data_IF_418921232870
#
_entry.id   IF_418921232870
#
_cell.length_a   1.000
_cell.length_b   1.000
_cell.length_c   1.000
_cell.angle_alpha   90.00
_cell.angle_beta   90.00
_cell.angle_gamma   90.00
#
_symmetry.space_group_name_H-M   'P 1'
#
loop_
_entity.id
_entity.type
_entity.pdbx_description
1 polymer ?
#
# COMPACT_ATOMS: atom_id res chain seq x y z
N UNK A 1 -11.02 -20.29 -15.39
CA UNK A 1 -9.92 -19.73 -15.24
C UNK A 1 -9.15 -19.53 -13.31
N UNK A 2 -10.08 -18.39 -12.69
CA UNK A 2 -9.63 -18.59 -11.65
C UNK A 2 -9.70 -19.84 -10.74
N UNK A 3 -10.56 -20.04 -10.57
CA UNK A 3 -10.58 -21.76 -9.54
C UNK A 3 -9.82 -22.89 -9.82
N UNK A 4 -9.47 -22.69 -11.24
CA UNK A 4 -8.04 -23.71 -11.92
C UNK A 4 -7.11 -23.44 -11.47
N UNK A 5 -6.47 -21.98 -11.34
CA UNK A 5 -5.32 -21.59 -11.00
C UNK A 5 -5.46 -21.71 -8.97
N UNK A 6 -6.60 -21.54 -8.09
CA UNK A 6 -6.37 -21.72 -7.07
C UNK A 6 -6.47 -23.07 -6.99
N UNK A 7 -7.56 -23.99 -7.41
CA UNK A 7 -7.21 -25.58 -7.61
C UNK A 7 -5.36 -26.42 -7.38
N UNK A 8 -4.61 -25.25 -8.71
CA UNK A 8 -3.18 -25.75 -8.79
C UNK A 8 -2.67 -25.09 -7.11
N UNK A 9 -3.00 -23.92 -7.04
CA UNK A 9 -2.09 -23.40 -5.84
C UNK A 9 -2.77 -22.14 -5.04
N UNK A 10 -3.68 -22.79 -4.05
CA UNK A 10 -4.56 -21.79 -3.19
C UNK A 10 -3.90 -21.26 -2.30
N UNK A 11 -2.52 -20.44 -2.43
CA UNK A 11 -1.92 -19.29 -2.43
C UNK A 11 -1.71 -18.47 -3.39
N UNK A 12 -1.71 -18.73 -4.13
CA UNK A 12 -1.44 -17.65 -5.40
C UNK A 12 -2.67 -16.40 -5.53
N UNK A 13 -1.73 -15.17 -5.44
CA UNK A 13 -2.68 -14.00 -5.30
C UNK A 13 -3.42 -13.79 -7.02
N UNK A 14 -4.34 -13.82 -6.97
CA UNK A 14 -5.46 -13.64 -8.25
C UNK A 14 -6.13 -12.34 -8.63
N UNK A 15 -5.38 -11.20 -9.55
CA UNK A 15 -6.15 -10.24 -9.46
C UNK A 15 -7.02 -10.76 -11.28
N UNK A 16 -8.31 -10.75 -10.86
CA UNK A 16 -9.32 -10.63 -12.00
C UNK A 16 -9.82 -9.01 -12.85
N UNK A 17 -10.23 -9.23 -14.06
CA UNK A 17 -10.71 -7.73 -14.89
C UNK A 17 -12.24 -7.96 -14.27
N UNK A 18 -12.87 -6.97 -13.80
CA UNK A 18 -14.46 -7.18 -14.40
C UNK A 18 -15.16 -6.48 -15.06
N UNK A 19 -15.75 -6.74 -16.46
CA UNK A 19 -16.72 -5.67 -17.06
C UNK A 19 -18.06 -5.40 -16.31
N UNK A 20 -18.47 -5.73 -15.48
CA UNK A 20 -20.01 -5.49 -14.89
C UNK A 20 -19.45 -5.87 -13.53
N UNK A 21 -20.87 -4.66 -12.65
CA UNK A 21 -21.12 -5.32 -11.00
C UNK A 21 -21.75 -7.05 -11.00
N UNK A 22 -22.01 -7.65 -12.20
CA UNK A 22 -22.48 -9.02 -11.46
C UNK A 22 -20.91 -10.03 -11.79
N UNK A 23 -20.02 -9.65 -13.11
CA UNK A 23 -18.62 -9.93 -13.32
C UNK A 23 -17.91 -9.78 -11.96
N UNK A 24 -17.78 -8.57 -11.58
CA UNK A 24 -16.83 -8.43 -10.09
C UNK A 24 -17.42 -9.41 -9.28
N UNK A 25 -18.63 -9.52 -8.65
CA UNK A 25 -19.52 -10.14 -7.33
C UNK A 25 -19.06 -11.60 -8.01
N UNK A 26 -19.42 -12.07 -9.11
CA UNK A 26 -18.77 -13.28 -9.55
C UNK A 26 -17.52 -13.92 -9.74
N UNK A 27 -16.51 -13.20 -10.06
CA UNK A 27 -14.63 -13.54 -10.02
C UNK A 27 -14.59 -13.55 -8.66
N UNK A 28 -14.75 -12.70 -7.52
CA UNK A 28 -14.72 -12.67 -6.08
C UNK A 28 -15.47 -13.92 -5.44
N UNK A 29 -16.01 -14.51 -5.73
CA UNK A 29 -16.63 -15.33 -5.47
C UNK A 29 -16.28 -16.81 -5.99
N UNK A 30 -15.59 -16.70 -7.40
CA UNK A 30 -14.59 -17.76 -8.07
C UNK A 30 -12.77 -18.03 -7.32
N UNK A 31 -13.04 -17.13 -6.12
CA UNK A 31 -11.49 -16.76 -5.39
C UNK A 31 -10.71 -15.90 -5.68
N UNK A 32 -10.64 -14.86 -6.66
CA UNK A 32 -9.78 -13.88 -7.21
C UNK A 32 -9.81 -13.20 -5.69
N UNK A 33 -8.56 -12.78 -5.27
CA UNK A 33 -7.88 -12.04 -3.91
C UNK A 33 -8.37 -10.72 -4.37
N UNK A 34 -7.82 -10.29 -5.61
CA UNK A 34 -8.44 -8.57 -5.90
C UNK A 34 -9.06 -8.79 -7.34
N UNK A 35 -10.70 -7.91 -7.41
CA UNK A 35 -10.85 -7.63 -8.61
C UNK A 35 -11.16 -6.27 -9.24
N UNK A 36 -10.60 -5.74 -10.13
CA UNK A 36 -10.66 -4.71 -10.90
C UNK A 36 -11.36 -4.33 -12.09
N UNK A 37 -12.35 -3.23 -11.70
CA UNK A 37 -13.38 -2.97 -12.37
C UNK A 37 -12.90 -1.49 -13.12
N UNK A 38 -12.51 -1.64 -14.39
CA UNK A 38 -11.87 -0.34 -15.00
C UNK A 38 -12.87 0.38 -15.43
N UNK A 39 -13.89 -0.08 -16.04
CA UNK A 39 -15.44 1.04 -16.02
C UNK A 39 -15.44 1.87 -15.28
N UNK A 40 -16.09 1.16 -13.95
CA UNK A 40 -16.62 1.74 -12.30
C UNK A 40 -15.41 2.86 -12.31
N UNK A 41 -14.14 2.44 -12.28
CA UNK A 41 -12.82 3.09 -11.66
C UNK A 41 -12.89 4.15 -12.26
N UNK A 42 -12.92 4.22 -13.87
CA UNK A 42 -12.71 5.25 -14.74
C UNK A 42 -13.94 6.05 -14.58
N UNK A 43 -15.38 5.75 -14.91
CA UNK A 43 -16.28 6.80 -14.52
C UNK A 43 -15.97 7.72 -13.30
N UNK A 44 -15.93 7.04 -11.84
CA UNK A 44 -15.48 7.63 -10.93
C UNK A 44 -14.64 8.45 -10.75
N UNK A 45 -13.07 8.14 -11.15
CA UNK A 45 -12.25 8.85 -11.83
C UNK A 45 -12.47 10.28 -12.84
N UNK A 46 -13.44 10.30 -13.50
CA UNK A 46 -13.83 11.13 -14.66
C UNK A 46 -14.96 12.02 -13.53
N UNK A 47 -15.78 11.70 -12.53
CA UNK A 47 -16.46 12.50 -12.23
C UNK A 47 -15.87 13.22 -10.88
N UNK A 48 -14.67 12.43 -10.07
CA UNK A 48 -13.89 13.40 -9.27
C UNK A 48 -13.14 14.35 -10.03
N UNK A 49 -12.75 13.96 -11.27
CA UNK A 49 -11.74 15.30 -12.13
C UNK A 49 -12.85 16.34 -12.08
N UNK A 50 -14.29 16.21 -12.81
CA UNK A 50 -15.08 17.32 -12.83
C UNK A 50 -15.29 18.26 -11.74
N UNK A 51 -15.24 17.51 -10.77
CA UNK A 51 -15.72 18.21 -9.54
C UNK A 51 -14.53 18.79 -8.69
N UNK A 52 -13.40 17.97 -8.52
CA UNK A 52 -12.16 17.79 -7.96
C UNK A 52 -11.26 17.67 -8.18
N UNK A 53 -10.57 18.32 -9.39
CA UNK A 53 -9.52 18.30 -10.49
C UNK A 53 -8.19 17.69 -9.47
N UNK A 54 -7.93 19.20 -8.70
CA UNK A 54 -6.93 19.29 -7.74
C UNK A 54 -6.20 17.73 -6.85
N UNK A 55 -7.32 17.17 -6.31
CA UNK A 55 -7.42 15.87 -5.68
C UNK A 55 -6.83 14.40 -6.50
N UNK A 56 -7.57 14.86 -7.97
CA UNK A 56 -7.09 13.29 -8.81
C UNK A 56 -5.52 13.97 -9.10
N UNK A 57 -5.59 15.47 -9.40
CA UNK A 57 -3.82 15.71 -9.27
C UNK A 57 -2.75 14.95 -8.93
N UNK A 58 -3.06 14.94 -7.64
CA UNK A 58 -2.01 14.45 -6.45
C UNK A 58 -2.50 12.96 -6.58
N UNK A 59 -3.34 12.42 -7.09
CA UNK A 59 -3.45 10.88 -6.75
C UNK A 59 -2.46 10.43 -8.36
N UNK A 60 -2.35 11.34 -9.15
CA UNK A 60 -1.81 11.07 -10.36
C UNK A 60 -0.37 11.24 -9.80
N UNK A 61 0.18 11.98 -9.40
CA UNK A 61 1.34 12.38 -8.79
C UNK A 61 1.76 11.29 -7.86
N UNK A 62 1.28 10.79 -6.69
CA UNK A 62 1.78 10.00 -5.94
C UNK A 62 1.58 8.41 -6.77
N UNK A 63 1.29 8.35 -7.68
CA UNK A 63 0.56 6.66 -8.19
C UNK A 63 1.92 6.46 -10.01
N UNK A 64 2.31 8.06 -9.79
CA UNK A 64 2.98 8.03 -11.33
C UNK A 64 4.69 7.92 -10.87
N UNK A 65 4.90 6.62 -11.38
CA UNK A 65 6.00 6.34 -11.20
C UNK A 65 7.34 7.20 -12.35
N UNK A 66 6.97 7.94 -12.94
CA UNK A 66 7.63 8.60 -13.45
C UNK A 66 8.27 9.89 -13.26
N UNK A 67 7.70 10.90 -12.42
CA UNK A 67 7.89 11.81 -11.90
C UNK A 67 8.98 11.55 -10.75
N UNK A 68 10.24 11.98 -11.04
CA UNK A 68 11.05 11.60 -9.06
C UNK A 68 10.80 12.42 -7.45
N UNK A 69 9.79 13.22 -7.88
CA UNK A 69 9.58 14.31 -6.64
C UNK A 69 8.69 13.57 -5.95
N UNK A 70 8.22 12.82 -5.95
CA UNK A 70 7.02 11.99 -4.96
C UNK A 70 6.77 10.57 -5.33
N UNK A 71 6.65 9.78 -4.37
CA UNK A 71 6.23 8.39 -4.52
C UNK A 71 5.06 8.14 -3.36
N UNK A 72 4.30 7.08 -3.33
CA UNK A 72 3.66 6.06 -2.41
C UNK A 72 4.29 4.93 -2.56
N UNK A 73 4.80 4.28 -1.17
CA UNK A 73 5.64 3.21 -1.54
C UNK A 73 5.08 2.02 -0.10
N UNK A 74 5.06 1.29 0.00
CA UNK A 74 4.83 -0.28 0.67
C UNK A 74 6.06 -0.72 1.38
N UNK A 75 6.62 0.02 2.78
CA UNK A 75 7.18 -0.62 3.13
C UNK A 75 7.04 -1.37 4.25
N UNK A 76 7.88 -3.05 4.15
CA UNK A 76 7.45 -3.88 4.82
C UNK A 76 8.50 -3.84 6.15
N UNK A 77 7.59 -4.30 7.19
CA UNK A 77 8.60 -4.45 8.50
C UNK A 77 8.93 -5.52 9.02
N UNK A 78 10.04 -6.46 8.59
CA UNK A 78 10.36 -7.58 8.87
C UNK A 78 10.51 -7.93 10.87
N UNK A 79 10.02 -8.83 10.86
CA UNK A 79 10.89 -9.06 12.22
C UNK A 79 12.20 -9.63 12.86
N UNK A 80 12.30 -9.03 13.97
CA UNK A 80 13.90 -8.53 14.06
C UNK A 80 14.02 -6.89 13.31
N UNK A 81 13.52 -6.14 12.62
CA UNK A 81 13.30 -5.05 12.24
C UNK A 81 13.91 -3.98 13.42
N UNK A 82 14.90 -3.17 13.28
CA UNK A 82 15.07 -2.25 14.48
C UNK A 82 14.21 -1.01 14.64
N UNK A 83 12.89 -1.24 14.00
CA UNK A 83 11.58 -0.46 14.31
C UNK A 83 10.59 -1.20 14.92
N UNK A 84 10.56 -2.69 14.97
CA UNK A 84 9.59 -3.29 15.72
C UNK A 84 9.65 -3.07 17.54
N UNK A 85 8.71 -2.75 17.72
CA UNK A 85 8.31 -2.44 19.03
C UNK A 85 8.74 -1.29 19.52
N UNK A 86 8.53 0.05 18.73
CA UNK A 86 9.20 0.99 18.84
C UNK A 86 8.28 2.35 18.24
N UNK A 87 7.48 3.49 18.97
CA UNK A 87 6.58 3.90 18.81
C UNK A 87 6.70 4.82 17.41
N UNK A 88 6.29 5.04 16.46
CA UNK A 88 6.39 5.88 15.02
C UNK A 88 7.13 7.14 14.92
N UNK A 89 6.95 7.53 16.18
CA UNK A 89 7.38 9.09 16.36
C UNK A 89 9.18 8.56 16.13
N UNK A 90 9.23 7.50 17.80
CA UNK A 90 10.69 7.45 17.97
C UNK A 90 11.78 6.52 17.01
N UNK A 91 11.07 6.19 15.82
CA UNK A 91 11.75 4.96 14.62
C UNK A 91 12.10 5.69 13.95
N UNK A 92 11.95 7.61 13.93
CA UNK A 92 12.93 8.29 12.72
C UNK A 92 11.96 7.88 11.88
N UNK A 93 11.13 7.08 11.49
CA UNK A 93 10.57 7.20 9.92
C UNK A 93 9.59 8.16 9.51
N UNK A 94 8.89 8.62 10.86
CA UNK A 94 7.87 9.99 10.32
C UNK A 94 8.70 11.45 10.93
N UNK A 95 10.07 11.39 11.04
CA UNK A 95 10.66 12.48 11.48
C UNK A 95 11.85 12.81 10.31
N UNK A 96 11.51 11.98 9.39
CA UNK A 96 12.25 12.02 8.40
C UNK A 96 11.82 13.24 7.40
N UNK A 97 12.56 14.10 6.79
CA UNK A 97 12.11 15.22 6.55
C UNK A 97 11.62 15.29 4.59
N UNK A 98 10.64 15.48 4.50
CA UNK A 98 9.82 15.33 2.91
C UNK A 98 9.15 13.67 3.19
N UNK A 99 9.36 13.23 4.21
CA UNK A 99 8.60 12.00 4.25
C UNK A 99 7.35 11.47 5.16
N UNK A 100 5.90 11.11 4.63
CA UNK A 100 4.90 11.53 5.65
C UNK A 100 4.28 9.73 5.45
N UNK A 101 4.48 9.19 6.61
CA UNK A 101 3.28 7.76 6.95
C UNK A 101 2.26 7.81 6.85
N UNK A 102 1.61 7.49 5.71
CA UNK A 102 -0.48 8.08 5.23
C UNK A 102 -0.77 7.16 6.19
N UNK A 103 -0.51 5.68 6.44
CA UNK A 103 -0.95 4.62 7.12
C UNK A 103 -0.14 3.60 7.51
N UNK A 104 -0.91 2.31 8.31
CA UNK A 104 -0.31 1.27 8.80
C UNK A 104 -1.13 0.54 8.51
N UNK A 105 -0.80 -0.93 7.58
CA UNK A 105 -1.90 -2.09 7.48
C UNK A 105 -0.77 -3.02 8.34
N UNK A 106 -1.70 -2.97 9.25
CA UNK A 106 -0.80 -4.62 10.73
C UNK A 106 -1.42 -5.75 9.60
N UNK A 107 -0.17 -6.81 10.02
CA UNK A 107 -0.41 -7.73 9.68
C UNK A 107 -1.36 -9.17 10.04
N UNK A 108 -2.49 -8.38 10.96
CA UNK A 108 -3.74 -8.72 11.62
C UNK A 108 -4.52 -8.72 10.35
N UNK A 109 -4.91 -7.47 9.36
CA UNK A 109 -5.36 -6.97 8.38
C UNK A 109 -6.07 -6.00 8.73
N UNK A 110 -5.93 -5.02 9.61
CA UNK A 110 -6.58 -3.71 10.50
C UNK A 110 -5.47 -2.45 8.98
N UNK A 111 -5.92 -1.52 9.24
CA UNK A 111 -5.95 -0.33 8.68
C UNK A 111 -6.04 1.28 9.74
N UNK A 112 -4.80 1.89 9.64
CA UNK A 112 -4.30 2.78 10.66
C UNK A 112 -4.28 3.72 10.09
N UNK A 113 -5.13 5.05 9.59
CA UNK A 113 -4.95 5.72 8.91
C UNK A 113 -4.06 6.84 10.00
N UNK A 114 -3.44 8.00 9.00
CA UNK A 114 -3.16 9.32 10.33
C UNK A 114 -2.68 8.43 11.18
N UNK A 115 -1.55 7.58 11.29
CA UNK A 115 -1.40 6.93 12.58
C UNK A 115 -0.39 7.99 13.24
N UNK A 116 -1.10 7.78 14.46
CA UNK A 116 -0.41 8.85 16.16
C UNK A 116 1.04 8.24 15.83
N UNK A 117 2.43 9.36 16.56
CA UNK A 117 3.61 9.55 16.59
C UNK A 117 3.76 8.26 17.86
N UNK A 118 2.64 7.88 18.48
CA UNK A 118 2.88 7.23 19.69
C UNK A 118 2.74 5.86 19.49
N UNK A 119 1.87 5.31 18.31
CA UNK A 119 1.59 4.10 17.65
C UNK A 119 2.40 3.10 17.12
N UNK A 120 2.82 1.93 18.08
CA UNK A 120 3.81 1.16 17.93
C UNK A 120 3.72 0.28 16.75
N UNK A 121 5.04 0.40 15.94
CA UNK A 121 4.80 -0.44 14.96
C UNK A 121 5.08 -2.32 15.38
N UNK A 122 4.66 -2.68 14.62
CA UNK A 122 4.51 -4.43 15.02
C UNK A 122 5.83 -5.05 13.63
N UNK A 123 6.03 -5.95 13.98
CA UNK A 123 6.59 -6.85 12.99
C UNK A 123 5.46 -7.48 11.93
N UNK A 124 5.98 -7.38 10.76
CA UNK A 124 4.74 -7.79 9.48
C UNK A 124 3.63 -6.50 8.93
N UNK A 125 4.32 -5.22 9.88
CA UNK A 125 3.34 -4.37 9.64
C UNK A 125 3.99 -3.68 8.45
N UNK A 126 3.17 -3.41 7.15
CA UNK A 126 3.23 -2.51 5.87
C UNK A 126 2.75 -0.95 6.64
N UNK A 127 3.77 -0.38 6.47
CA UNK A 127 4.37 0.88 6.32
C UNK A 127 3.84 2.03 5.07
N UNK A 128 2.74 2.88 4.78
CA UNK A 128 2.39 3.05 3.44
C UNK A 128 2.80 4.78 3.48
N UNK A 129 3.86 4.77 2.67
CA UNK A 129 4.73 6.87 3.17
C UNK A 129 4.73 6.69 1.63
N UNK A 130 4.84 7.94 2.04
CA UNK A 130 4.89 8.91 0.91
C UNK A 130 5.61 10.28 1.02
N UNK A 131 6.67 9.91 0.14
CA UNK A 131 8.10 11.06 -0.28
C UNK A 131 8.59 10.65 -1.23
N UNK A 132 10.50 11.46 -1.52
CA UNK A 132 11.18 11.35 -2.21
C UNK A 132 11.70 9.86 -2.16
N UNK A 133 11.68 9.30 -3.84
CA UNK A 133 12.09 7.54 -3.63
C UNK A 133 13.49 7.63 -3.34
N UNK A 134 14.47 8.63 -2.85
CA UNK A 134 15.79 8.43 -2.26
C UNK A 134 15.96 7.96 -0.92
N UNK A 135 14.27 8.70 -0.18
CA UNK A 135 14.29 8.86 1.51
C UNK A 135 13.53 7.73 1.42
N UNK A 136 12.72 7.45 0.98
CA UNK A 136 11.71 6.14 1.21
C UNK A 136 12.72 4.68 0.53
N UNK A 137 13.59 4.71 0.38
CA UNK A 137 14.88 3.92 -0.07
C UNK A 137 15.72 3.55 1.07
N UNK A 138 15.87 5.29 1.67
CA UNK A 138 16.68 5.32 2.52
C UNK A 138 16.41 4.77 4.14
N UNK A 139 14.43 4.97 4.47
CA UNK A 139 14.00 4.20 5.24
C UNK A 139 13.90 2.83 5.03
N UNK A 140 13.79 1.97 3.78
CA UNK A 140 13.20 0.93 3.85
C UNK A 140 14.49 0.04 4.60
N UNK A 141 15.97 0.38 3.84
CA UNK A 141 16.97 0.51 4.26
C UNK A 141 17.14 -0.11 5.92
N UNK A 142 16.66 1.16 6.84
CA UNK A 142 16.57 1.45 8.11
C UNK A 142 15.43 -0.10 8.97
N UNK A 143 14.46 0.24 8.22
CA UNK A 143 14.05 -1.31 8.89
C UNK A 143 14.19 -2.83 8.29
N UNK A 144 15.32 -3.09 7.74
CA UNK A 144 15.86 -4.15 7.36
C UNK A 144 17.06 -4.69 8.61
N UNK A 145 16.36 -5.72 8.88
CA UNK A 145 17.00 -6.01 9.63
C UNK A 145 18.72 -6.78 9.52
N UNK A 146 19.89 -6.06 10.58
CA UNK A 146 20.93 -6.22 10.25
C UNK A 146 21.75 -7.84 9.98
N UNK A 147 21.67 -7.66 8.76
CA UNK A 147 22.04 -9.47 8.50
C UNK A 147 22.97 -10.10 9.61
N UNK A 148 22.62 -11.40 10.05
CA UNK A 148 23.29 -12.00 10.88
C UNK A 148 24.70 -11.99 10.70
N UNK A 149 25.61 -11.70 11.57
CA UNK A 149 27.02 -12.43 11.43
C UNK A 149 27.07 -13.55 11.99
#
# INVERSE_FOLDING_TARGET
MILTAKDLNPSLFVVARAETERSERTLGHAGADKVISPYAMGGHRMAQAALRPAVVDIIELATHYQSLELQLEEIVVPPGSPGEGVTLGDSGLSQEPGVIVVAIKRASGGMIFNPSTDEKIEAGDHLIALGEAIRLRGLERRVEPSAPR
#
